data_IF_935413776644
#
_entry.id   IF_935413776644
#
_cell.length_a   1.000
_cell.length_b   1.000
_cell.length_c   1.000
_cell.angle_alpha   90.00
_cell.angle_beta   90.00
_cell.angle_gamma   90.00
#
_symmetry.space_group_name_H-M   'P 1'
#
loop_
_entity.id
_entity.type
_entity.pdbx_description
1 polymer ?
#
# COMPACT_ATOMS: atom_id res chain seq x y z
N UNK A 1 -8.59 2.82 -10.54
CA UNK A 1 -8.12 1.13 -9.52
C UNK A 1 -8.56 0.10 -10.59
N UNK A 2 -8.87 -0.49 -11.65
CA UNK A 2 -9.27 -1.34 -12.04
C UNK A 2 -8.33 -1.95 -13.06
N UNK A 3 -6.94 -1.54 -13.52
CA UNK A 3 -6.15 -1.34 -14.56
C UNK A 3 -5.59 -3.29 -13.81
N UNK A 4 -5.85 -4.19 -14.11
CA UNK A 4 -5.07 -5.24 -14.12
C UNK A 4 -4.11 -5.69 -14.01
N UNK A 5 -2.67 -4.61 -14.70
CA UNK A 5 -1.57 -5.16 -14.98
C UNK A 5 -0.55 -3.97 -13.66
N UNK A 6 -1.59 -3.23 -12.69
CA UNK A 6 -0.83 -2.63 -11.94
C UNK A 6 -0.95 -3.60 -10.73
N UNK A 7 0.22 -3.30 -9.65
CA UNK A 7 0.83 -4.03 -9.18
C UNK A 7 1.21 -3.07 -7.52
N UNK A 8 1.13 -2.20 -7.62
CA UNK A 8 1.30 -1.74 -6.73
C UNK A 8 0.74 -0.18 -6.32
N UNK A 9 0.32 -0.02 -5.41
CA UNK A 9 -0.26 1.43 -5.06
C UNK A 9 0.92 1.86 -3.72
N UNK A 10 0.48 3.57 -3.88
CA UNK A 10 0.98 4.26 -2.78
C UNK A 10 0.29 5.24 -2.77
N UNK A 11 -0.21 5.76 -1.49
CA UNK A 11 -0.84 6.88 -1.36
C UNK A 11 -0.40 7.68 0.07
N UNK A 12 -0.20 9.14 -0.44
CA UNK A 12 -0.08 10.19 0.34
C UNK A 12 -1.05 11.46 0.66
N UNK A 13 -1.74 12.21 1.66
CA UNK A 13 -2.72 12.54 2.50
C UNK A 13 -1.84 14.00 2.93
N UNK A 14 -2.25 15.36 2.52
CA UNK A 14 -2.04 16.12 3.24
C UNK A 14 -3.26 17.18 3.46
N UNK A 15 -3.04 17.54 4.53
CA UNK A 15 -4.13 19.00 5.59
C UNK A 15 -3.63 20.30 4.67
N UNK A 16 -4.78 21.15 3.61
CA UNK A 16 -4.46 22.52 3.17
C UNK A 16 -5.24 23.41 3.77
N UNK A 17 -4.91 24.98 3.51
CA UNK A 17 -5.94 25.61 4.00
C UNK A 17 -7.43 25.28 3.57
N UNK A 18 -7.83 24.91 2.99
CA UNK A 18 -9.25 24.68 2.77
C UNK A 18 -9.53 23.51 2.34
N UNK A 19 -8.66 22.04 2.89
CA UNK A 19 -9.39 20.78 2.44
C UNK A 19 -8.46 19.69 2.90
N UNK A 20 -8.61 18.65 2.33
CA UNK A 20 -7.85 17.48 2.73
C UNK A 20 -7.56 16.87 1.15
N UNK A 21 -6.00 17.44 0.63
CA UNK A 21 -5.49 16.20 -0.71
C UNK A 21 -5.44 14.84 -0.75
N UNK A 22 -5.71 13.83 -1.69
CA UNK A 22 -5.31 12.50 -0.96
C UNK A 22 -4.63 12.47 -2.49
N UNK A 23 -3.37 11.90 -2.96
CA UNK A 23 -2.95 11.26 -4.19
C UNK A 23 -2.18 10.05 -3.94
N UNK A 24 -2.33 9.27 -5.03
CA UNK A 24 -2.16 7.93 -4.94
C UNK A 24 -1.14 7.43 -6.66
N UNK A 25 -0.42 7.07 -6.61
CA UNK A 25 0.42 6.51 -7.33
C UNK A 25 0.45 5.28 -7.43
N UNK A 26 0.28 4.73 -9.14
CA UNK A 26 0.09 3.15 -9.79
C UNK A 26 1.21 2.94 -10.29
N UNK A 27 1.84 1.85 -10.31
CA UNK A 27 2.68 1.44 -11.04
C UNK A 27 2.91 -0.27 -10.64
N UNK A 28 2.76 -0.71 -12.56
CA UNK A 28 3.11 0.24 -13.47
C UNK A 28 2.06 1.11 -13.69
N UNK A 29 2.15 1.88 -14.29
CA UNK A 29 1.24 2.74 -15.12
C UNK A 29 0.31 1.93 -15.94
N UNK A 30 -0.85 2.74 -15.24
CA UNK A 30 -2.30 1.90 -15.83
C UNK A 30 -3.00 2.96 -17.22
N UNK A 31 -4.44 3.03 -17.68
CA UNK A 31 -4.66 3.71 -18.37
C UNK A 31 -4.53 4.17 -19.91
N UNK A 32 -3.22 3.14 -20.06
CA UNK A 32 -3.13 3.55 -21.05
C UNK A 32 -4.07 3.69 -22.78
N UNK A 33 -4.04 4.81 -23.40
CA UNK A 33 -5.08 4.81 -24.19
C UNK A 33 -4.72 3.97 -25.80
N UNK A 34 -6.00 3.20 -25.92
CA UNK A 34 -6.17 1.68 -26.94
C UNK A 34 -5.79 0.36 -25.93
N UNK A 35 -4.76 0.44 -25.08
CA UNK A 35 -5.51 -1.16 -24.39
C UNK A 35 -6.46 -0.99 -23.67
N UNK A 36 -6.75 -2.35 -22.93
CA UNK A 36 -8.03 -3.05 -22.54
C UNK A 36 -7.51 -2.84 -20.34
N UNK A 37 -8.41 -2.56 -20.07
CA UNK A 37 -7.97 -2.32 -18.40
C UNK A 37 -8.00 -3.72 -18.04
N UNK A 38 -8.17 -4.63 -18.27
CA UNK A 38 -8.14 -5.85 -17.49
C UNK A 38 -8.65 -6.84 -18.98
N UNK A 39 -8.07 -7.88 -19.21
CA UNK A 39 -8.24 -9.42 -20.36
C UNK A 39 -9.62 -10.19 -19.28
N UNK A 40 -10.36 -10.10 -20.07
CA UNK A 40 -12.02 -10.94 -19.91
C UNK A 40 -11.34 -12.34 -20.22
N UNK A 41 -11.99 -12.98 -19.46
CA UNK A 41 -11.97 -14.43 -19.29
C UNK A 41 -13.16 -15.11 -20.29
N UNK A 42 -12.69 -16.67 -20.63
CA UNK A 42 -13.59 -16.65 -21.59
C UNK A 42 -14.80 -17.18 -21.62
N UNK A 43 -14.57 -17.37 -20.15
CA UNK A 43 -16.15 -17.92 -19.60
C UNK A 43 -16.37 -17.18 -18.43
N UNK A 44 -17.63 -17.01 -17.95
CA UNK A 44 -17.73 -16.27 -16.48
C UNK A 44 -17.47 -17.21 -15.30
N UNK A 45 -16.42 -18.50 -15.40
CA UNK A 45 -16.17 -18.78 -14.11
C UNK A 45 -14.64 -18.46 -14.28
N UNK A 46 -14.26 -18.28 -15.85
CA UNK A 46 -12.26 -18.26 -16.19
C UNK A 46 -11.92 -17.38 -14.73
N UNK A 47 -12.33 -17.28 -13.81
CA UNK A 47 -11.51 -15.80 -13.00
C UNK A 47 -10.19 -16.80 -12.40
N UNK A 48 -9.12 -15.62 -12.76
CA UNK A 48 -7.61 -16.13 -12.21
C UNK A 48 -7.09 -16.77 -13.88
N UNK A 49 -7.80 -16.78 -14.62
CA UNK A 49 -7.53 -18.40 -15.50
C UNK A 49 -6.39 -17.67 -16.74
N UNK A 50 -6.20 -16.12 -16.30
CA UNK A 50 -4.91 -15.12 -17.63
C UNK A 50 -3.59 -14.78 -16.19
N UNK A 51 -3.96 -15.21 -15.04
CA UNK A 51 -2.51 -14.80 -13.87
C UNK A 51 -1.50 -14.68 -14.88
N UNK A 52 -0.18 -13.86 -14.59
CA UNK A 52 0.52 -13.90 -14.72
C UNK A 52 2.04 -14.74 -14.49
N UNK A 53 2.56 -15.09 -15.21
CA UNK A 53 3.92 -16.28 -14.54
C UNK A 53 4.77 -15.75 -13.36
N UNK A 54 4.67 -14.67 -13.30
CA UNK A 54 5.00 -13.82 -11.80
C UNK A 54 4.33 -14.03 -10.55
N UNK A 55 3.17 -13.90 -10.66
CA UNK A 55 2.09 -14.02 -9.67
C UNK A 55 0.98 -15.01 -10.31
N UNK A 56 1.29 -16.88 -10.22
CA UNK A 56 0.57 -17.66 -10.76
C UNK A 56 -0.77 -17.40 -9.74
N UNK A 57 -0.94 -17.61 -8.62
CA UNK A 57 -1.68 -17.98 -7.59
C UNK A 57 -3.03 -17.15 -7.69
N UNK A 58 -4.12 -17.87 -7.55
CA UNK A 58 -5.65 -17.14 -7.85
C UNK A 58 -5.21 -16.74 -5.97
N UNK A 59 -5.49 -15.57 -5.48
CA UNK A 59 -5.68 -15.38 -3.90
C UNK A 59 -6.93 -16.01 -3.58
N UNK A 60 -7.10 -17.06 -2.24
CA UNK A 60 -8.18 -17.36 -1.85
C UNK A 60 -8.57 -16.27 -1.23
N UNK A 61 -8.23 -14.97 -0.14
CA UNK A 61 -8.92 -13.90 0.42
C UNK A 61 -8.86 -12.98 -0.20
N UNK A 62 -8.33 -12.72 -1.33
CA UNK A 62 -8.99 -11.95 -2.28
C UNK A 62 -9.28 -12.46 -3.80
N UNK A 63 -10.52 -12.93 -3.64
CA UNK A 63 -11.54 -13.62 -4.96
C UNK A 63 -11.48 -12.89 -5.54
N UNK A 64 -10.85 -13.40 -7.04
CA UNK A 64 -10.53 -13.10 -8.35
C UNK A 64 -9.22 -12.21 -8.38
N UNK A 65 -8.29 -11.45 -7.80
CA UNK A 65 -6.71 -11.04 -8.00
C UNK A 65 -5.85 -12.22 -7.77
N UNK A 66 -4.51 -11.98 -8.59
CA UNK A 66 -3.48 -13.14 -8.70
C UNK A 66 -3.05 -12.25 -7.57
N UNK A 67 -1.53 -13.43 -7.01
CA UNK A 67 -0.66 -13.35 -6.56
C UNK A 67 -0.66 -12.86 -5.23
N UNK A 68 -1.33 -12.72 -4.08
CA UNK A 68 -1.86 -12.15 -3.01
C UNK A 68 -2.58 -13.30 -1.66
N UNK A 69 -1.41 -14.16 -1.43
CA UNK A 69 -1.54 -14.78 -0.45
C UNK A 69 -0.77 -14.74 1.02
N UNK A 70 -1.22 -15.21 1.93
CA UNK A 70 -1.10 -14.33 3.40
C UNK A 70 0.07 -13.51 3.89
N UNK A 71 1.20 -14.11 3.64
CA UNK A 71 2.61 -14.05 3.72
C UNK A 71 3.15 -12.04 3.63
N UNK A 72 2.23 -11.60 2.28
CA UNK A 72 2.71 -10.18 1.69
C UNK A 72 1.18 -9.43 3.04
N UNK A 73 0.66 -9.45 3.20
CA UNK A 73 -0.60 -9.09 3.98
C UNK A 73 0.21 -8.55 5.59
N UNK A 74 0.87 -9.26 6.16
CA UNK A 74 1.60 -9.49 7.67
C UNK A 74 2.76 -7.95 7.39
N UNK A 75 2.93 -7.97 6.19
CA UNK A 75 4.18 -6.92 6.19
C UNK A 75 3.99 -5.30 5.87
N UNK A 76 2.81 -5.84 5.30
CA UNK A 76 1.99 -3.85 5.07
C UNK A 76 1.72 -3.35 6.21
N UNK A 77 0.91 -4.43 7.62
CA UNK A 77 0.51 -4.09 8.62
C UNK A 77 2.07 -3.39 9.93
N UNK A 78 3.22 -3.66 9.58
CA UNK A 78 4.36 -3.66 10.32
C UNK A 78 5.36 -2.47 9.94
N UNK A 79 4.21 -1.04 9.00
CA UNK A 79 5.19 0.30 8.85
C UNK A 79 4.31 1.22 9.17
N UNK A 80 3.65 0.95 10.33
CA UNK A 80 2.84 2.64 10.80
C UNK A 80 3.48 1.84 12.00
N UNK A 81 5.07 2.66 11.81
CA UNK A 81 5.70 3.80 12.95
C UNK A 81 5.18 4.59 13.16
N UNK A 82 3.86 4.66 14.45
CA UNK A 82 3.29 5.86 14.92
C UNK A 82 4.88 6.46 15.31
N UNK A 83 4.70 7.69 15.29
CA UNK A 83 5.56 8.97 15.20
C UNK A 83 5.06 9.05 16.31
N UNK A 84 4.29 8.43 17.13
CA UNK A 84 3.30 8.82 18.67
C UNK A 84 4.10 8.20 19.96
N UNK A 85 4.92 9.34 20.56
CA UNK A 85 4.89 8.71 21.96
C UNK A 85 6.60 8.49 22.00
N UNK A 86 7.29 7.45 21.46
CA UNK A 86 8.58 6.99 21.77
C UNK A 86 9.65 8.27 21.68
N UNK A 87 9.50 8.99 20.85
CA UNK A 87 10.52 9.91 20.44
C UNK A 87 10.21 11.29 21.09
N UNK A 88 9.17 11.59 21.25
CA UNK A 88 8.51 12.40 22.49
C UNK A 88 9.47 12.68 23.61
N UNK A 89 9.04 10.88 23.93
CA UNK A 89 9.60 11.20 25.65
C UNK A 89 10.73 11.05 25.74
N UNK A 90 11.88 10.93 24.89
CA UNK A 90 13.78 10.89 24.39
C UNK A 90 13.75 11.99 24.79
N UNK A 91 13.44 13.01 23.51
CA UNK A 91 13.61 14.54 23.62
C UNK A 91 12.65 15.63 24.88
N UNK A 92 11.76 14.78 25.59
CA UNK A 92 11.20 16.07 26.75
C UNK A 92 11.40 15.44 28.06
N UNK A 93 11.78 14.14 28.08
CA UNK A 93 12.16 13.47 29.57
C UNK A 93 13.82 13.20 29.72
N UNK A 94 14.59 13.00 28.53
CA UNK A 94 16.27 13.05 28.82
C UNK A 94 16.75 14.00 28.47
N UNK A 95 16.48 15.28 27.82
CA UNK A 95 17.36 16.54 27.58
C UNK A 95 17.29 17.60 28.86
N UNK A 96 15.90 17.19 29.46
CA UNK A 96 16.07 18.18 30.87
C UNK A 96 16.65 17.42 31.55
N UNK A 97 16.57 16.56 31.96
CA UNK A 97 17.32 15.37 32.88
C UNK A 97 18.61 15.15 32.73
N UNK A 98 19.73 15.82 31.64
CA UNK A 98 20.84 15.96 31.43
C UNK A 98 21.25 17.10 31.82
N UNK A 99 20.47 18.39 31.84
CA UNK A 99 20.87 19.97 32.08
C UNK A 99 20.62 19.56 33.96
N UNK A 100 20.11 19.17 34.48
CA UNK A 100 19.69 18.95 35.84
C UNK A 100 21.24 18.11 36.49
N UNK A 101 21.25 17.38 36.04
CA UNK A 101 22.84 16.49 35.96
C UNK A 101 24.38 17.06 35.97
N UNK A 102 24.29 18.11 35.39
CA UNK A 102 25.40 18.77 34.88
C UNK A 102 25.34 20.10 35.14
N UNK A 103 24.58 20.32 36.42
CA UNK A 103 24.55 21.64 37.11
C UNK A 103 24.55 21.37 38.82
#
# INVERSE_FOLDING_TARGET
MMWARTQFLGCAGALMYDGFLVTCYYHPKGNVIGKPIFLRGDSNNDVCSKCSVLRPSCSRTLTGLCGLDDEYILQSKAESIGCDSITIIILTIYFPFLKYLLM
#
